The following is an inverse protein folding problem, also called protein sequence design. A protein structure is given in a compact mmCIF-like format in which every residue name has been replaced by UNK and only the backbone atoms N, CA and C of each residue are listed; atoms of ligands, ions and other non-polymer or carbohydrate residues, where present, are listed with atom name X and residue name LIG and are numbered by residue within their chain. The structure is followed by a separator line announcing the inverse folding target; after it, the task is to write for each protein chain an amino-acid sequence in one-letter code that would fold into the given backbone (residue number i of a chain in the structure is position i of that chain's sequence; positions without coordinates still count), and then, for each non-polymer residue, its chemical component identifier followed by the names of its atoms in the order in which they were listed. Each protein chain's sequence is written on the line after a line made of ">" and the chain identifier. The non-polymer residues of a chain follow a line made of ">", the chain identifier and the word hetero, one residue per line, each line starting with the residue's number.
data_IF_561804359777
#
_entry.id   IF_561804359777
#
_cell.length_a   1.000
_cell.length_b   1.000
_cell.length_c   1.000
_cell.angle_alpha   90.00
_cell.angle_beta   90.00
_cell.angle_gamma   90.00
#
_symmetry.space_group_name_H-M   'P 1'
#
loop_
_entity.id
_entity.type
_entity.pdbx_description
1 polymer ?
#
# COMPACT_ATOMS: atom_id res chain seq x y z
N UNK A 1 30.47 -8.50 5.38
CA UNK A 1 29.60 -7.35 5.04
C UNK A 1 28.01 -7.78 4.74
N UNK A 2 27.44 -7.39 5.77
CA UNK A 2 25.51 -7.56 5.13
C UNK A 2 24.82 -6.91 3.97
N UNK A 3 24.69 -7.82 2.95
CA UNK A 3 23.75 -7.27 2.36
C UNK A 3 22.55 -7.17 2.29
N UNK A 4 22.31 -5.86 2.19
CA UNK A 4 21.13 -4.82 2.49
C UNK A 4 19.66 -5.38 1.49
N UNK A 5 18.73 -5.46 1.93
CA UNK A 5 17.81 -6.14 1.09
C UNK A 5 17.35 -5.01 0.22
N UNK A 6 17.91 -4.93 -1.13
CA UNK A 6 17.05 -4.23 -2.00
C UNK A 6 15.86 -3.96 -2.35
N UNK A 7 14.86 -3.00 -1.93
CA UNK A 7 13.42 -3.35 -2.53
C UNK A 7 13.49 -1.90 -3.56
N UNK A 8 12.34 -2.24 -4.34
CA UNK A 8 11.68 -1.24 -5.24
C UNK A 8 10.46 -1.18 -4.70
N UNK A 9 9.71 0.48 -5.32
CA UNK A 9 9.08 0.68 -4.80
C UNK A 9 8.32 2.09 -5.37
N UNK A 10 6.69 2.25 -5.38
CA UNK A 10 5.70 2.93 -5.65
C UNK A 10 4.62 3.37 -4.78
N UNK A 11 3.89 4.39 -4.68
CA UNK A 11 2.89 4.75 -4.22
C UNK A 11 2.17 5.71 -5.12
N UNK A 12 0.92 5.29 -4.50
CA UNK A 12 -0.65 6.13 -5.15
C UNK A 12 -1.12 6.78 -4.26
N UNK A 13 -1.46 8.22 -4.47
CA UNK A 13 -2.19 9.52 -3.44
C UNK A 13 -3.55 9.27 -4.47
N UNK A 14 -4.53 9.10 -3.73
CA UNK A 14 -5.69 9.22 -4.51
C UNK A 14 -6.04 10.36 -2.99
N UNK A 15 -6.52 12.00 -3.97
CA UNK A 15 -6.71 13.18 -3.82
C UNK A 15 -8.06 13.09 -3.82
N UNK A 16 -9.01 14.01 -2.92
CA UNK A 16 -9.98 14.83 -3.16
C UNK A 16 -9.67 16.39 -2.95
N UNK A 17 -9.59 17.31 -4.10
CA UNK A 17 -8.73 18.80 -4.00
C UNK A 17 -10.01 19.66 -4.30
N UNK A 18 -10.17 20.63 -3.40
CA UNK A 18 -10.67 21.69 -3.56
C UNK A 18 -9.71 22.75 -3.89
N UNK A 19 -10.18 23.03 -5.32
CA UNK A 19 -8.95 24.23 -6.03
C UNK A 19 -9.64 25.52 -5.86
N UNK A 20 -8.49 26.23 -5.31
CA UNK A 20 -8.74 27.83 -5.19
C UNK A 20 -8.84 28.54 -6.99
N UNK A 21 -8.31 28.11 -7.67
CA UNK A 21 -9.03 28.80 -9.30
C UNK A 21 -9.71 27.59 -9.63
N UNK A 22 -10.77 28.33 -10.42
CA UNK A 22 -11.77 27.37 -11.13
C UNK A 22 -11.16 26.88 -11.97
N UNK A 23 -11.97 25.37 -12.58
CA UNK A 23 -11.67 24.63 -13.40
C UNK A 23 -13.04 24.39 -14.30
N UNK A 24 -12.54 24.05 -15.69
CA UNK A 24 -14.15 23.98 -16.50
C UNK A 24 -14.51 22.64 -16.50
N UNK A 25 -13.41 21.43 -16.35
CA UNK A 25 -13.30 20.22 -15.99
C UNK A 25 -12.48 19.51 -15.72
N UNK A 26 -11.85 18.51 -15.13
CA UNK A 26 -11.10 17.49 -14.45
C UNK A 26 -9.57 17.92 -15.33
N UNK A 27 -9.83 17.59 -17.00
CA UNK A 27 -8.50 17.68 -17.55
C UNK A 27 -8.20 18.97 -16.99
N UNK A 28 -8.74 20.06 -17.37
CA UNK A 28 -7.80 21.47 -16.99
C UNK A 28 -7.70 21.41 -15.55
N UNK A 29 -8.22 21.23 -14.55
CA UNK A 29 -7.41 20.61 -13.48
C UNK A 29 -6.69 19.73 -13.39
N UNK A 30 -6.38 19.36 -13.82
CA UNK A 30 -5.17 17.73 -13.54
C UNK A 30 -4.18 18.46 -14.68
N UNK A 31 -4.20 19.26 -15.44
CA UNK A 31 -3.14 20.17 -16.46
C UNK A 31 -2.34 21.03 -15.40
N UNK A 32 -3.43 21.62 -14.71
CA UNK A 32 -2.70 23.09 -13.87
C UNK A 32 -2.14 22.35 -12.80
N UNK A 33 -2.85 21.51 -12.08
CA UNK A 33 -1.51 20.52 -11.14
C UNK A 33 -0.38 20.01 -11.43
N UNK A 34 -0.20 19.54 -12.55
CA UNK A 34 0.99 19.42 -13.40
C UNK A 34 1.80 20.40 -13.87
N UNK A 35 1.12 21.30 -14.07
CA UNK A 35 1.81 22.49 -14.67
C UNK A 35 2.80 23.21 -13.15
N UNK A 36 2.07 23.21 -11.88
CA UNK A 36 2.46 23.28 -10.83
C UNK A 36 3.23 22.27 -10.20
N UNK A 37 3.21 21.38 -9.99
CA UNK A 37 4.55 20.12 -10.03
C UNK A 37 5.34 20.24 -11.13
N UNK A 38 5.03 20.73 -12.30
CA UNK A 38 6.92 20.53 -13.33
C UNK A 38 7.74 22.07 -13.02
N UNK A 39 6.81 22.64 -12.18
CA UNK A 39 7.58 24.15 -11.71
C UNK A 39 8.23 24.22 -10.31
N UNK A 40 8.04 22.99 -9.60
CA UNK A 40 8.61 22.51 -8.24
C UNK A 40 9.61 21.40 -8.62
N UNK A 41 10.07 20.88 -9.79
CA UNK A 41 10.63 19.71 -10.20
C UNK A 41 10.10 18.31 -10.11
N UNK A 42 8.86 18.16 -10.42
CA UNK A 42 8.44 16.63 -10.32
C UNK A 42 7.96 16.40 -11.66
N UNK A 43 8.84 15.68 -12.02
CA UNK A 43 8.50 15.06 -13.68
C UNK A 43 7.23 14.43 -13.49
N UNK A 44 5.96 14.47 -13.95
CA UNK A 44 5.22 14.24 -14.46
C UNK A 44 4.42 14.65 -15.81
N UNK A 45 3.32 13.61 -15.88
CA UNK A 45 2.25 13.75 -17.18
C UNK A 45 0.63 13.58 -16.39
N UNK A 46 -0.16 14.14 -17.53
CA UNK A 46 -1.37 13.80 -17.59
C UNK A 46 -2.09 12.58 -18.71
N UNK A 47 -2.60 11.35 -17.99
CA UNK A 47 -2.85 10.67 -18.70
C UNK A 47 -4.23 10.13 -18.62
N UNK A 48 -5.21 9.16 -19.30
CA UNK A 48 -6.33 8.63 -18.84
C UNK A 48 -6.30 7.40 -18.24
N UNK A 49 -5.01 7.13 -18.18
CA UNK A 49 -4.45 5.84 -17.54
C UNK A 49 -2.77 5.69 -18.06
N UNK A 50 -2.61 5.10 -16.14
CA UNK A 50 -1.43 5.24 -15.82
C UNK A 50 -0.64 4.69 -16.93
N UNK A 51 0.69 5.50 -17.36
CA UNK A 51 1.78 5.20 -18.24
C UNK A 51 2.75 3.53 -17.29
N UNK A 52 2.67 2.85 -18.00
CA UNK A 52 3.26 1.40 -17.34
C UNK A 52 4.65 1.40 -17.36
N UNK A 53 5.36 2.69 -18.53
CA UNK A 53 7.13 2.65 -18.11
C UNK A 53 7.66 3.00 -16.49
N UNK A 54 6.00 4.19 -15.94
CA UNK A 54 6.27 3.96 -14.00
C UNK A 54 8.17 5.33 -14.19
N UNK A 55 8.47 6.04 -14.77
CA UNK A 55 9.18 6.92 -15.23
C UNK A 55 9.70 8.17 -14.50
N UNK A 56 7.87 8.76 -14.64
CA UNK A 56 7.68 9.90 -13.93
C UNK A 56 6.10 9.67 -13.00
N UNK A 57 5.68 10.97 -12.61
CA UNK A 57 4.57 10.74 -11.77
C UNK A 57 3.28 10.86 -12.89
N UNK A 58 2.28 10.22 -12.86
CA UNK A 58 0.66 9.71 -13.75
C UNK A 58 -0.08 10.92 -13.02
N UNK A 59 -0.95 11.59 -13.61
CA UNK A 59 -1.77 12.85 -12.90
C UNK A 59 -2.87 11.72 -13.63
N UNK A 60 -4.00 10.98 -13.23
CA UNK A 60 -5.09 10.19 -13.67
C UNK A 60 -6.46 10.74 -12.74
N UNK A 61 -7.27 10.32 -13.48
CA UNK A 61 -8.37 10.71 -12.86
C UNK A 61 -9.17 9.33 -12.13
N UNK A 62 -9.00 9.48 -10.73
CA UNK A 62 -10.08 8.70 -9.48
C UNK A 62 -11.49 8.93 -9.63
N UNK A 63 -11.98 7.55 -10.23
CA UNK A 63 -13.42 7.33 -10.45
C UNK A 63 -14.56 7.37 -9.68
N UNK A 64 -13.57 6.45 -8.63
CA UNK A 64 -14.27 6.48 -7.17
C UNK A 64 -14.45 6.89 -5.95
N UNK A 65 -13.99 8.40 -6.10
CA UNK A 65 -13.70 9.62 -5.22
C UNK A 65 -14.58 10.34 -5.88
N UNK A 66 -15.98 10.68 -5.12
CA UNK A 66 -16.83 12.09 -5.57
C UNK A 66 -16.38 13.34 -5.64
N UNK A 67 -16.41 13.81 -6.97
CA UNK A 67 -16.39 14.87 -7.54
C UNK A 67 -17.43 15.75 -7.39
N UNK A 68 -17.22 16.99 -7.07
CA UNK A 68 -18.23 18.21 -7.21
C UNK A 68 -17.69 19.86 -8.25
N UNK A 69 -17.85 19.12 -9.36
CA UNK A 69 -17.32 20.31 -10.32
C UNK A 69 -17.63 21.76 -9.86
N UNK A 70 -19.59 21.80 -9.56
CA UNK A 70 -19.61 22.90 -9.33
C UNK A 70 -19.46 24.10 -8.19
N UNK A 71 -18.68 23.06 -7.05
CA UNK A 71 -18.04 23.65 -5.89
C UNK A 71 -16.63 23.43 -6.20
N UNK A 72 -15.64 23.12 -7.52
CA UNK A 72 -14.68 23.38 -7.99
C UNK A 72 -13.46 22.09 -6.85
N UNK A 73 -14.48 21.13 -6.89
CA UNK A 73 -13.77 19.84 -6.01
C UNK A 73 -13.20 19.01 -7.20
N UNK A 74 -12.43 18.35 -7.25
CA UNK A 74 -11.68 17.10 -8.13
C UNK A 74 -11.18 16.23 -7.44
N UNK A 75 -11.52 15.08 -8.09
CA UNK A 75 -10.42 14.05 -7.65
C UNK A 75 -9.01 13.42 -8.30
N UNK A 76 -8.30 13.14 -7.82
CA UNK A 76 -7.03 12.72 -8.78
C UNK A 76 -6.27 11.21 -7.97
N UNK A 77 -5.36 10.86 -8.56
CA UNK A 77 -4.72 9.84 -8.41
C UNK A 77 -3.07 10.21 -9.55
N UNK A 78 -2.65 10.47 -7.70
CA UNK A 78 -0.94 10.68 -8.43
C UNK A 78 -0.03 9.26 -8.37
N UNK A 79 0.05 8.88 -9.34
CA UNK A 79 0.85 7.14 -9.64
C UNK A 79 2.51 7.37 -9.14
N UNK A 80 2.98 7.25 -8.90
CA UNK A 80 4.50 7.61 -8.68
C UNK A 80 5.55 7.30 -9.73
N UNK A 81 6.56 7.19 -9.87
CA UNK A 81 7.73 6.52 -10.81
C UNK A 81 7.94 5.13 -9.23
N UNK A 82 8.37 4.23 -10.27
CA UNK A 82 9.35 2.86 -9.35
C UNK A 82 10.75 4.02 -8.93
N UNK A 83 10.83 3.94 -7.34
CA UNK A 83 11.79 4.41 -6.21
C UNK A 83 12.63 3.58 -5.76
N UNK A 84 13.90 3.70 -5.57
CA UNK A 84 14.34 2.77 -4.35
C UNK A 84 15.03 3.50 -2.97
N UNK A 85 15.58 2.88 -2.27
CA UNK A 85 15.38 4.13 -0.72
C UNK A 85 16.55 5.53 -1.23
N UNK A 86 17.51 5.59 -2.09
CA UNK A 86 17.94 6.03 -2.58
C UNK A 86 17.45 7.49 -4.01
N UNK A 87 16.29 7.32 -4.35
CA UNK A 87 15.73 7.59 -5.16
C UNK A 87 14.98 9.51 -4.59
N UNK A 88 14.58 10.24 -5.30
CA UNK A 88 14.09 11.63 -5.27
C UNK A 88 12.96 11.51 -3.99
N UNK A 89 11.81 10.47 -4.20
CA UNK A 89 10.57 10.02 -3.49
C UNK A 89 10.50 10.88 -2.34
N UNK A 90 11.26 11.22 -1.54
CA UNK A 90 11.39 12.43 -0.31
C UNK A 90 11.16 13.70 -0.98
N UNK A 91 11.87 14.03 -1.92
CA UNK A 91 11.73 15.59 -2.45
C UNK A 91 10.34 15.93 -3.15
N UNK A 92 10.26 14.76 -3.95
CA UNK A 92 9.06 14.65 -4.34
C UNK A 92 7.39 14.69 -3.84
N UNK A 93 7.97 14.06 -2.67
CA UNK A 93 6.23 13.91 -1.89
C UNK A 93 6.58 15.48 -1.17
N UNK A 94 7.30 16.16 -0.65
CA UNK A 94 7.29 17.18 0.28
C UNK A 94 6.92 18.37 -1.26
N UNK A 95 7.82 18.35 -2.31
CA UNK A 95 7.31 19.58 -3.31
C UNK A 95 5.53 19.23 -4.23
N UNK A 96 5.29 17.75 -4.14
CA UNK A 96 4.11 17.59 -4.32
C UNK A 96 2.86 17.81 -3.56
N UNK A 97 3.09 18.03 -2.06
CA UNK A 97 2.30 18.61 -1.31
C UNK A 97 2.21 20.24 -0.94
N UNK A 98 3.63 20.60 -1.45
CA UNK A 98 3.92 21.80 -1.32
C UNK A 98 3.19 22.80 -2.40
N UNK A 99 3.03 22.16 -3.74
CA UNK A 99 2.58 22.66 -4.93
C UNK A 99 1.14 22.63 -4.73
N UNK A 100 0.16 21.50 -4.71
CA UNK A 100 -1.31 21.47 -3.95
C UNK A 100 -1.51 22.19 -3.12
N UNK A 101 -1.03 22.18 -1.78
CA UNK A 101 -1.55 22.99 -0.41
C UNK A 101 -1.06 24.29 -0.84
N UNK A 102 -0.48 25.08 -1.72
CA UNK A 102 -0.70 26.58 -2.69
C UNK A 102 -1.55 26.39 -2.82
N UNK A 103 -2.57 25.90 -3.67
CA UNK A 103 -3.31 26.12 -4.19
C UNK A 103 -4.96 25.44 -4.07
N UNK A 104 -5.11 24.75 -3.46
CA UNK A 104 -6.21 23.72 -3.22
C UNK A 104 -5.57 23.36 -1.96
N UNK A 105 -6.89 23.35 -1.19
CA UNK A 105 -6.94 22.24 0.04
C UNK A 105 -7.64 20.95 -0.03
N UNK A 106 -6.44 19.87 0.15
CA UNK A 106 -7.13 18.86 0.53
C UNK A 106 -8.03 18.29 1.44
N UNK A 107 -8.83 17.13 1.18
CA UNK A 107 -10.12 17.17 1.62
C UNK A 107 -9.52 15.34 2.28
N UNK A 108 -10.45 15.41 3.84
CA UNK A 108 -10.35 14.13 4.42
C UNK A 108 -11.35 13.41 4.13
N UNK A 109 -11.36 12.66 3.12
CA UNK A 109 -12.25 11.58 2.77
C UNK A 109 -12.41 9.83 2.46
N UNK A 110 -13.46 9.29 3.89
CA UNK A 110 -13.16 7.82 3.45
C UNK A 110 -12.36 7.13 2.07
N UNK A 111 -13.08 7.58 1.14
CA UNK A 111 -13.15 7.27 -0.27
C UNK A 111 -11.57 7.51 -0.89
N UNK A 112 -10.68 7.88 -0.11
CA UNK A 112 -9.07 8.48 -0.30
C UNK A 112 -8.57 6.88 0.17
N UNK A 113 -7.60 6.92 -0.56
CA UNK A 113 -6.28 5.92 -0.50
C UNK A 113 -4.48 6.55 -0.12
N UNK A 114 -3.74 5.93 0.23
CA UNK A 114 -2.78 5.72 0.14
C UNK A 114 -2.24 4.11 -0.67
N UNK A 115 -1.92 4.64 -1.93
CA UNK A 115 -1.51 2.80 -1.90
C UNK A 115 0.41 2.62 -2.01
N UNK A 116 0.64 1.49 -1.46
CA UNK A 116 1.86 0.98 -1.70
C UNK A 116 2.39 0.37 -2.24
N UNK A 117 2.85 0.22 -3.59
CA UNK A 117 3.54 -0.65 -3.96
C UNK A 117 5.17 -0.93 -3.48
N UNK A 118 5.50 -3.11 -3.97
CA UNK A 118 6.69 -3.10 -2.56
C UNK A 118 6.89 -4.16 -4.19
N UNK A 119 8.63 -4.16 -4.46
CA UNK A 119 8.83 -5.24 -5.21
C UNK A 119 10.39 -5.71 -4.75
N UNK A 120 11.02 -6.91 -4.92
CA UNK A 120 12.36 -6.81 -4.88
C UNK A 120 13.55 -6.15 -5.82
N UNK A 121 14.22 -5.58 -6.22
CA UNK A 121 14.78 -5.05 -6.70
C UNK A 121 15.21 -5.66 -8.14
N UNK A 122 16.06 -6.86 -7.86
CA UNK A 122 16.64 -7.39 -9.00
C UNK A 122 16.16 -8.96 -9.45
N UNK A 123 15.24 -9.16 -8.34
CA UNK A 123 14.39 -11.06 -8.16
C UNK A 123 12.95 -10.95 -7.78
N UNK A 124 12.58 -11.63 -7.61
CA UNK A 124 11.50 -12.42 -7.52
C UNK A 124 11.43 -12.51 -5.73
N UNK A 125 10.33 -12.23 -5.11
CA UNK A 125 10.00 -13.04 -3.80
C UNK A 125 9.83 -14.38 -3.77
N UNK A 126 10.56 -15.26 -3.27
CA UNK A 126 10.57 -16.65 -2.36
C UNK A 126 9.12 -16.89 -2.25
N UNK A 127 8.48 -18.26 -2.53
CA UNK A 127 6.74 -18.54 -1.79
C UNK A 127 7.43 -18.43 -0.83
N UNK A 128 8.68 -19.13 -0.19
CA UNK A 128 8.79 -18.97 1.78
C UNK A 128 8.55 -17.33 2.11
N UNK A 129 9.23 -16.55 1.54
CA UNK A 129 9.27 -14.97 1.82
C UNK A 129 7.87 -14.61 1.78
N UNK A 130 6.94 -14.79 0.78
CA UNK A 130 5.91 -14.20 0.34
C UNK A 130 4.57 -14.92 1.68
N UNK A 131 5.11 -16.18 2.37
CA UNK A 131 4.48 -17.23 3.60
C UNK A 131 4.83 -16.35 4.51
N UNK A 132 5.87 -15.81 4.83
CA UNK A 132 6.90 -14.96 6.42
C UNK A 132 5.89 -13.75 6.09
N UNK A 133 5.98 -13.43 5.27
CA UNK A 133 4.87 -11.74 4.65
C UNK A 133 3.47 -12.04 5.17
N UNK A 134 3.09 -13.00 4.94
CA UNK A 134 1.52 -13.48 4.66
C UNK A 134 1.12 -13.67 6.64
N UNK A 135 2.32 -14.13 7.09
CA UNK A 135 2.16 -14.61 8.57
C UNK A 135 1.93 -13.45 9.50
N UNK A 136 3.37 -12.50 8.76
CA UNK A 136 3.39 -11.56 9.35
C UNK A 136 1.92 -10.47 9.53
N UNK A 137 1.31 -10.77 8.30
CA UNK A 137 0.10 -9.43 7.87
C UNK A 137 -1.24 -10.25 8.67
N UNK A 138 -1.37 -11.47 8.88
CA UNK A 138 -2.21 -12.25 9.80
C UNK A 138 -2.21 -12.02 11.12
N UNK A 139 -0.60 -11.52 11.66
CA UNK A 139 -0.80 -11.45 13.49
C UNK A 139 -0.56 -9.98 13.92
N UNK A 140 -0.29 -9.42 12.71
CA UNK A 140 0.09 -8.19 12.93
C UNK A 140 -1.23 -6.94 12.39
N UNK A 141 -2.38 -7.65 11.97
CA UNK A 141 -3.83 -7.04 11.50
C UNK A 141 -4.57 -6.14 12.21
N UNK A 142 -4.57 -6.59 13.92
CA UNK A 142 -4.96 -5.64 14.76
C UNK A 142 -3.58 -4.45 14.86
N UNK A 143 -2.71 -4.55 14.58
CA UNK A 143 -1.28 -3.19 14.93
C UNK A 143 -2.16 -2.13 13.86
N UNK A 144 -2.30 -2.97 12.27
CA UNK A 144 -2.58 -2.12 11.35
C UNK A 144 -3.96 -1.38 11.31
N UNK A 145 -4.65 -1.89 11.60
CA UNK A 145 -6.46 -1.93 12.03
C UNK A 145 -5.92 -0.35 13.00
N UNK A 146 -5.31 -0.25 14.34
CA UNK A 146 -5.53 0.61 14.83
C UNK A 146 -4.35 1.78 14.64
N UNK A 147 -3.90 1.74 13.48
CA UNK A 147 -3.41 2.91 12.21
C UNK A 147 -4.33 3.29 11.72
N UNK A 148 -5.59 3.18 11.35
CA UNK A 148 -6.31 3.79 10.27
C UNK A 148 -8.30 4.35 11.04
N UNK A 149 -8.80 4.98 10.83
CA UNK A 149 -9.90 5.02 10.81
C UNK A 149 -10.80 4.05 11.34
N UNK A 150 -11.61 3.69 12.09
CA UNK A 150 -12.30 2.64 12.43
C UNK A 150 -13.31 1.85 11.05
N UNK A 151 -13.60 3.02 9.87
CA UNK A 151 -14.65 2.59 8.93
C UNK A 151 -13.67 2.00 7.86
N UNK A 152 -12.30 2.76 7.69
CA UNK A 152 -11.31 2.31 6.93
C UNK A 152 -10.94 0.99 7.00
N UNK A 153 -10.83 0.53 8.41
CA UNK A 153 -10.44 -1.13 9.39
C UNK A 153 -11.20 -2.18 9.20
N UNK A 154 -12.79 -1.39 8.55
CA UNK A 154 -13.93 -2.44 8.49
C UNK A 154 -14.50 -1.80 6.96
N UNK A 155 -13.75 -1.34 5.63
CA UNK A 155 -14.00 -1.13 4.59
C UNK A 155 -14.22 -2.31 3.96
N UNK A 156 -14.83 -2.22 2.70
CA UNK A 156 -15.29 -3.54 1.74
C UNK A 156 -14.11 -3.41 0.88
N UNK A 157 -13.22 -2.52 0.88
CA UNK A 157 -12.10 -2.23 0.09
C UNK A 157 -10.64 -2.96 0.28
N UNK A 158 -10.87 -3.02 1.88
CA UNK A 158 -9.99 -2.92 2.36
C UNK A 158 -10.06 -4.44 3.51
N UNK A 159 -10.77 -5.71 2.99
CA UNK A 159 -11.47 -6.59 3.93
C UNK A 159 -10.07 -6.78 4.61
N UNK A 160 -9.97 -7.86 5.48
CA UNK A 160 -9.00 -8.88 6.12
C UNK A 160 -8.48 -9.65 5.26
N UNK A 161 -7.39 -10.06 4.83
CA UNK A 161 -6.50 -11.11 4.41
C UNK A 161 -6.93 -12.11 5.05
N UNK A 162 -7.34 -12.94 5.81
CA UNK A 162 -7.56 -14.07 6.76
C UNK A 162 -9.19 -14.02 6.25
N UNK A 163 -10.16 -13.41 5.90
CA UNK A 163 -11.33 -13.77 5.71
C UNK A 163 -11.49 -14.03 4.25
N UNK A 164 -10.46 -14.74 3.24
CA UNK A 164 -10.52 -15.14 2.19
C UNK A 164 -11.35 -16.55 2.42
N UNK A 165 -11.56 -17.36 1.16
CA UNK A 165 -12.11 -18.37 1.01
C UNK A 165 -11.10 -19.49 1.57
N UNK A 166 -9.94 -19.49 1.27
CA UNK A 166 -9.29 -20.57 1.73
C UNK A 166 -8.73 -19.76 3.41
N UNK A 167 -8.43 -19.11 3.75
CA UNK A 167 -8.22 -19.09 5.39
C UNK A 167 -9.59 -18.91 6.34
N UNK A 168 -10.38 -18.22 5.86
CA UNK A 168 -11.70 -18.36 6.65
C UNK A 168 -12.45 -19.50 7.08
N UNK A 169 -11.79 -21.05 7.00
CA UNK A 169 -12.09 -22.55 6.89
C UNK A 169 -11.18 -22.73 8.30
N UNK A 170 -10.41 -22.24 8.59
CA UNK A 170 -9.22 -22.58 9.93
C UNK A 170 -10.25 -21.46 11.48
N UNK A 171 -10.27 -22.35 12.17
CA UNK A 171 -10.75 -21.86 13.62
C UNK A 171 -9.54 -20.90 14.65
N UNK A 172 -8.18 -21.12 14.38
CA UNK A 172 -7.38 -20.29 14.93
C UNK A 172 -6.70 -19.51 13.52
N UNK A 173 -5.51 -18.98 14.42
CA UNK A 173 -4.73 -17.97 13.77
C UNK A 173 -3.54 -19.12 13.44
N UNK A 174 -2.85 -20.16 14.51
CA UNK A 174 -2.01 -20.60 13.95
C UNK A 174 -2.01 -21.58 12.98
N UNK A 175 -3.21 -22.26 13.08
CA UNK A 175 -3.54 -22.87 11.54
C UNK A 175 -3.73 -22.33 10.44
N UNK A 176 -3.85 -20.93 10.16
CA UNK A 176 -3.85 -19.78 9.20
C UNK A 176 -2.51 -19.67 8.58
N UNK A 177 -1.78 -19.95 9.85
CA UNK A 177 -0.05 -19.70 9.64
C UNK A 177 0.69 -20.50 9.32
N UNK A 178 -0.39 -21.98 9.25
CA UNK A 178 0.28 -23.32 8.79
C UNK A 178 0.39 -23.55 7.60
N UNK A 179 -1.18 -22.78 6.66
CA UNK A 179 -1.51 -23.36 5.87
C UNK A 179 -0.89 -22.38 4.50
N UNK A 180 -0.20 -21.50 5.54
CA UNK A 180 1.03 -20.76 4.27
C UNK A 180 2.17 -21.09 4.44
N UNK A 181 2.17 -21.78 5.59
CA UNK A 181 3.94 -22.50 5.35
C UNK A 181 3.49 -23.72 4.23
N UNK A 182 2.53 -24.24 4.04
CA UNK A 182 1.76 -25.71 3.02
C UNK A 182 1.59 -24.80 2.02
N UNK A 183 1.33 -23.76 1.78
CA UNK A 183 1.05 -23.32 0.31
C UNK A 183 2.80 -22.47 -0.11
N UNK A 184 3.69 -22.09 0.80
CA UNK A 184 4.92 -21.84 0.66
C UNK A 184 5.62 -23.40 -0.11
N UNK A 185 5.26 -24.40 0.36
CA UNK A 185 5.91 -25.46 -0.12
C UNK A 185 5.42 -26.17 -1.78
N UNK A 186 4.14 -25.17 -2.16
CA UNK A 186 3.60 -25.44 -3.54
C UNK A 186 4.08 -24.18 -4.44
N UNK A 187 4.61 -23.50 -3.93
CA UNK A 187 5.06 -22.28 -5.01
C UNK A 187 4.16 -20.86 -5.05
N UNK A 188 4.70 -19.71 -5.49
CA UNK A 188 3.77 -18.42 -5.35
C UNK A 188 2.86 -18.54 -5.18
N UNK A 189 1.97 -19.01 -6.94
CA UNK A 189 0.83 -19.36 -6.84
C UNK A 189 -0.30 -20.00 -5.70
N UNK A 190 0.42 -20.58 -5.09
CA UNK A 190 -0.85 -21.15 -3.78
C UNK A 190 -0.63 -20.55 -2.63
N UNK A 191 0.70 -19.54 -2.14
CA UNK A 191 0.52 -18.29 -1.51
C UNK A 191 -0.10 -17.11 -1.68
N UNK A 192 -0.19 -16.82 -3.26
CA UNK A 192 -1.17 -15.74 -3.43
C UNK A 192 -2.54 -16.25 -3.55
N UNK A 193 -3.31 -17.36 -3.70
CA UNK A 193 -4.39 -17.89 -3.76
C UNK A 193 -4.85 -17.61 -2.24
N UNK A 194 -3.68 -18.57 -1.13
CA UNK A 194 -3.99 -18.32 -0.01
C UNK A 194 -4.36 -16.87 0.80
N UNK A 195 -3.71 -15.45 0.08
CA UNK A 195 -3.91 -14.59 0.52
C UNK A 195 -4.79 -13.72 0.03
N UNK A 196 -5.31 -13.85 -1.16
CA UNK A 196 -6.29 -13.01 -2.25
C UNK A 196 -7.27 -13.67 -3.19
N UNK A 197 -7.69 -15.00 -2.84
CA UNK A 197 -8.80 -15.72 -3.43
C UNK A 197 -10.02 -14.91 -2.90
N UNK A 198 -10.83 -14.80 -3.89
CA UNK A 198 -12.03 -13.85 -3.96
C UNK A 198 -13.38 -14.91 -4.29
N UNK A 199 -14.11 -15.34 -3.17
CA UNK A 199 -15.21 -15.83 -3.56
C UNK A 199 -16.24 -15.41 -5.16
N UNK A 200 -16.57 -16.55 -6.20
CA UNK A 200 -17.35 -16.44 -7.09
C UNK A 200 -18.51 -15.77 -6.84
N UNK A 201 -18.94 -16.13 -5.72
CA UNK A 201 -20.36 -16.31 -5.35
C UNK A 201 -20.39 -14.61 -4.71
N UNK A 202 -19.65 -13.55 -4.48
CA UNK A 202 -19.75 -12.65 -4.61
C UNK A 202 -20.38 -11.87 -5.30
N UNK A 203 -21.20 -10.48 -4.87
CA UNK A 203 -21.57 -9.10 -5.57
C UNK A 203 -21.09 -9.31 -6.97
N UNK A 204 -19.32 -8.89 -6.84
CA UNK A 204 -18.67 -8.57 -7.80
C UNK A 204 -18.76 -9.54 -8.70
N UNK A 205 -18.17 -10.87 -8.31
CA UNK A 205 -17.99 -12.34 -8.80
C UNK A 205 -18.94 -12.71 -9.51
N UNK A 206 -20.40 -12.74 -9.23
CA UNK A 206 -22.09 -12.59 -9.71
C UNK A 206 -21.66 -11.42 -11.21
N UNK A 207 -21.78 -10.64 -10.82
CA UNK A 207 -21.39 -9.26 -11.96
C UNK A 207 -20.49 -9.37 -13.10
N UNK A 208 -19.60 -10.20 -12.62
CA UNK A 208 -18.50 -10.64 -13.79
C UNK A 208 -18.89 -12.08 -14.38
N UNK A 209 -19.36 -13.01 -14.08
CA UNK A 209 -19.75 -13.65 -14.63
C UNK A 209 -18.96 -15.49 -13.89
N UNK A 210 -18.20 -15.30 -13.11
CA UNK A 210 -17.15 -16.09 -12.45
C UNK A 210 -18.11 -17.09 -12.05
N UNK A 211 -17.82 -18.32 -12.41
CA UNK A 211 -18.33 -19.22 -11.86
C UNK A 211 -17.10 -20.44 -10.76
N UNK A 212 -16.17 -19.98 -10.38
CA UNK A 212 -15.13 -20.51 -9.15
C UNK A 212 -14.58 -19.38 -8.90
N UNK A 213 -14.12 -19.55 -7.53
CA UNK A 213 -13.14 -18.49 -6.35
C UNK A 213 -12.01 -18.46 -7.60
N UNK A 214 -11.60 -17.40 -7.43
CA UNK A 214 -11.09 -16.21 -8.09
C UNK A 214 -9.47 -15.32 -7.74
N UNK A 215 -8.43 -15.23 -7.82
CA UNK A 215 -7.67 -14.79 -7.25
C UNK A 215 -7.60 -12.98 -7.69
N UNK A 216 -8.48 -12.18 -6.46
CA UNK A 216 -8.74 -11.29 -6.57
C UNK A 216 -7.92 -9.98 -5.25
N UNK A 217 -6.95 -9.44 -5.63
CA UNK A 217 -6.34 -8.89 -4.68
C UNK A 217 -6.63 -7.45 -3.91
N UNK A 218 -7.21 -6.75 -5.12
CA UNK A 218 -7.72 -5.19 -5.18
C UNK A 218 -9.31 -5.21 -3.24
N UNK A 219 -9.52 -6.45 -3.13
CA UNK A 219 -10.19 -6.13 -2.48
C UNK A 219 -9.93 -5.96 -0.43
N UNK A 220 -8.39 -6.59 -0.94
CA UNK A 220 -7.82 -7.41 0.51
C UNK A 220 -6.92 -6.03 0.98
N UNK A 221 -6.84 -5.77 2.26
CA UNK A 221 -5.70 -4.89 2.75
C UNK A 221 -4.49 -4.76 2.06
N UNK A 222 -3.89 -6.38 2.27
CA UNK A 222 -2.81 -6.56 1.35
C UNK A 222 -2.98 -7.51 -0.05
N UNK A 223 -3.04 -7.31 -0.96
CA UNK A 223 -2.72 -7.60 -2.78
C UNK A 223 -1.39 -8.19 -3.18
N UNK A 224 -1.31 -9.57 -3.32
CA UNK A 224 -0.65 -9.76 -4.14
C UNK A 224 -0.78 -10.64 -5.37
N UNK A 225 -2.01 -10.20 -5.82
CA UNK A 225 -2.66 -10.57 -7.22
C UNK A 225 -1.51 -10.40 -7.99
N UNK A 226 -0.88 -8.94 -8.71
CA UNK A 226 0.06 -8.79 -9.08
C UNK A 226 1.38 -9.62 -9.62
N UNK A 227 1.40 -10.18 -8.21
CA UNK A 227 2.59 -11.36 -8.63
C UNK A 227 2.37 -12.60 -9.20
N UNK A 228 1.05 -12.79 -9.50
CA UNK A 228 0.45 -13.86 -11.59
C UNK A 228 0.86 -13.09 -12.56
N UNK A 229 0.80 -11.78 -11.88
CA UNK A 229 1.63 -11.27 -13.82
C UNK A 229 2.41 -11.53 -14.59
N UNK A 230 2.03 -11.33 -16.00
CA UNK A 230 3.09 -11.41 -16.48
C UNK A 230 4.32 -10.58 -17.27
N UNK A 231 3.74 -9.34 -16.30
CA UNK A 231 5.04 -7.89 -16.62
C UNK A 231 5.84 -7.85 -15.71
N UNK A 232 6.54 -6.92 -16.11
CA UNK A 232 7.53 -6.38 -14.97
C UNK A 232 6.94 -5.52 -14.09
N UNK A 233 5.71 -5.68 -13.36
CA UNK A 233 4.76 -4.88 -12.30
C UNK A 233 4.55 -5.86 -11.73
N UNK A 234 4.92 -7.18 -10.82
CA UNK A 234 4.95 -7.83 -9.89
C UNK A 234 5.56 -7.08 -8.89
N UNK A 235 4.11 -6.59 -7.85
CA UNK A 235 4.33 -5.79 -6.74
C UNK A 235 3.50 -6.80 -5.73
N UNK A 236 3.99 -6.60 -4.63
CA UNK A 236 3.09 -6.71 -3.45
C UNK A 236 2.49 -5.50 -2.92
N UNK A 237 1.17 -4.98 -2.70
CA UNK A 237 -0.01 -3.54 -2.80
C UNK A 237 -0.34 -3.42 -1.50
N UNK A 238 0.29 -2.74 -0.07
CA UNK A 238 -0.83 -2.37 0.77
C UNK A 238 -1.60 -1.02 0.26
N UNK A 239 -2.62 -1.61 0.90
CA UNK A 239 -3.76 -0.70 0.44
C UNK A 239 -4.71 0.21 1.89
N UNK A 240 -4.45 -0.58 2.93
CA UNK A 240 -5.54 -0.52 3.84
C UNK A 240 -5.40 1.55 4.44
N UNK A 241 -4.17 1.52 4.05
CA UNK A 241 -3.99 3.26 4.33
C UNK A 241 -5.13 4.00 3.92
N UNK A 242 -5.45 5.43 4.60
CA UNK A 242 -5.96 6.31 4.37
C UNK A 242 -5.39 7.62 3.44
N UNK A 243 -6.53 8.08 2.99
CA UNK A 243 -5.78 9.05 1.92
C UNK A 243 -4.99 10.04 2.42
N UNK A 244 -3.53 10.39 2.18
CA UNK A 244 -2.44 11.31 2.70
C UNK A 244 -2.57 12.62 2.63
N UNK A 245 -3.04 13.35 3.21
CA UNK A 245 -3.47 15.34 3.23
C UNK A 245 -2.06 15.61 3.62
N UNK A 246 -0.94 15.45 3.92
CA UNK A 246 0.35 15.68 3.58
C UNK A 246 1.52 15.13 3.39
N UNK A 247 2.85 15.43 3.10
CA UNK A 247 3.94 14.71 2.87
C UNK A 247 4.39 13.57 4.07
N UNK A 248 3.86 14.11 5.17
CA UNK A 248 4.45 12.98 6.15
C UNK A 248 3.08 12.11 6.28
N UNK A 249 2.26 12.20 6.29
CA UNK A 249 1.46 10.71 6.29
C UNK A 249 2.27 10.08 4.89
N UNK A 250 2.35 10.40 3.88
CA UNK A 250 2.70 9.63 2.41
C UNK A 250 4.02 9.00 3.18
N UNK A 251 4.95 9.82 3.85
CA UNK A 251 6.35 8.80 3.82
C UNK A 251 6.29 8.31 4.96
N UNK A 252 5.05 8.79 6.16
CA UNK A 252 5.11 7.30 7.20
C UNK A 252 4.04 6.17 6.70
N UNK A 253 3.53 6.04 5.41
CA UNK A 253 2.87 4.67 4.66
C UNK A 253 3.95 4.62 4.17
N UNK A 254 4.42 5.22 3.41
CA UNK A 254 5.89 4.51 2.80
C UNK A 254 6.94 3.76 3.86
N UNK A 255 7.29 3.88 4.48
CA UNK A 255 8.50 3.84 5.50
C UNK A 255 7.73 2.37 6.42
N UNK A 256 6.20 2.56 6.53
CA UNK A 256 5.79 2.08 7.25
C UNK A 256 5.55 0.16 6.49
N UNK A 257 5.34 0.64 5.45
CA UNK A 257 5.32 -0.41 4.16
C UNK A 257 6.62 -1.34 3.54
N UNK A 258 7.42 -0.34 3.79
CA UNK A 258 9.04 -0.73 3.43
C UNK A 258 9.65 -1.49 4.82
N UNK A 259 9.42 -0.94 5.88
CA UNK A 259 9.93 -1.68 7.03
C UNK A 259 9.69 -3.05 7.35
N UNK A 260 8.21 -2.98 6.96
CA UNK A 260 7.25 -4.21 7.72
C UNK A 260 7.47 -5.42 6.72
N UNK A 261 7.53 -5.13 5.48
CA UNK A 261 7.86 -6.07 4.27
C UNK A 261 9.38 -6.52 4.31
N UNK A 262 10.12 -5.72 4.57
CA UNK A 262 11.48 -6.22 4.97
C UNK A 262 11.90 -7.05 6.02
N UNK A 263 11.26 -6.46 7.23
CA UNK A 263 11.48 -7.12 8.53
C UNK A 263 10.65 -8.59 8.32
N UNK A 264 9.77 -8.77 7.53
CA UNK A 264 8.85 -9.94 7.10
C UNK A 264 9.63 -10.78 6.35
N UNK A 265 10.31 -10.64 5.38
CA UNK A 265 11.48 -11.16 4.29
C UNK A 265 12.66 -11.21 4.33
N UNK A 266 13.31 -10.29 5.32
CA UNK A 266 14.63 -10.32 5.28
C UNK A 266 15.10 -11.68 6.26
N UNK A 267 14.32 -12.86 6.69
CA UNK A 267 15.26 -13.31 8.04
C UNK A 267 15.01 -13.10 8.90
N UNK A 268 15.29 -13.85 10.15
CA UNK A 268 14.88 -13.69 11.58
C UNK A 268 13.73 -14.18 11.79
N UNK A 269 13.43 -14.82 13.06
CA UNK A 269 12.12 -15.20 13.51
C UNK A 269 11.25 -14.41 14.62
N UNK A 270 10.77 -12.96 13.35
CA UNK A 270 10.12 -11.81 14.12
C UNK A 270 8.61 -12.09 14.01
N UNK A 271 8.37 -13.18 14.03
CA UNK A 271 6.55 -13.57 14.35
C UNK A 271 6.74 -13.81 15.50
N UNK A 272 6.42 -13.35 16.73
CA UNK A 272 6.38 -13.57 17.93
C UNK A 272 5.89 -15.11 18.13
N UNK A 273 6.32 -15.76 19.59
CA UNK A 273 5.97 -16.69 20.12
C UNK A 273 4.32 -16.60 20.43
N UNK A 274 3.56 -17.12 19.67
CA UNK A 274 2.15 -17.47 19.53
C UNK A 274 1.37 -17.73 21.54
N UNK A 275 2.93 -17.79 22.26
CA UNK A 275 2.65 -17.80 24.00
C UNK A 275 1.89 -16.35 24.49
N UNK A 276 0.51 -16.67 24.76
CA UNK A 276 -0.65 -15.94 25.09
C UNK A 276 0.20 -14.87 26.30
N UNK A 277 0.47 -13.74 25.58
CA UNK A 277 0.89 -12.89 26.68
C UNK A 277 2.02 -11.91 26.38
N UNK A 278 2.41 -11.81 25.09
CA UNK A 278 3.06 -10.94 24.12
C UNK A 278 2.36 -9.73 24.25
N UNK A 279 2.80 -8.26 23.92
CA UNK A 279 2.62 -7.13 23.84
C UNK A 279 2.81 -6.82 22.08
N UNK A 280 1.68 -7.52 21.50
CA UNK A 280 1.44 -7.45 19.57
C UNK A 280 1.96 -6.24 19.46
N UNK A 281 2.14 -5.32 20.09
CA UNK A 281 2.87 -3.63 19.87
C UNK A 281 4.04 -3.38 19.58
N UNK A 282 4.68 -4.27 20.89
CA UNK A 282 6.34 -4.20 20.91
C UNK A 282 6.30 -4.79 20.25
N UNK A 283 6.11 -6.05 19.72
CA UNK A 283 6.49 -7.18 18.64
C UNK A 283 6.49 -6.58 17.40
N UNK A 284 5.22 -5.68 17.00
CA UNK A 284 5.39 -5.17 15.24
C UNK A 284 6.26 -3.82 15.44
N UNK A 285 6.56 -3.25 16.48
CA UNK A 285 8.00 -2.28 16.35
C UNK A 285 9.13 -3.04 16.57
N UNK A 286 9.46 -3.87 16.65
CA UNK A 286 10.51 -5.07 16.69
C UNK A 286 10.90 -5.22 15.22
N UNK A 287 9.76 -5.95 14.65
CA UNK A 287 9.64 -6.43 13.59
C UNK A 287 10.05 -4.94 12.39
N UNK A 288 9.29 -3.78 12.45
CA UNK A 288 9.59 -2.79 11.39
C UNK A 288 11.44 -2.56 12.19
N UNK A 289 11.60 -2.06 13.24
CA UNK A 289 13.07 -1.95 13.58
C UNK A 289 13.90 -3.33 12.40
N UNK A 290 13.39 -4.41 12.73
CA UNK A 290 14.56 -5.43 11.90
C UNK A 290 14.50 -4.89 10.44
N UNK A 291 13.48 -4.69 9.98
CA UNK A 291 13.07 -3.84 8.55
C UNK A 291 14.02 -3.09 8.37
N UNK A 292 13.84 -2.21 9.17
CA UNK A 292 14.77 -0.96 8.75
C UNK A 292 16.49 -1.21 9.18
N UNK A 293 16.43 -2.46 10.07
CA UNK A 293 18.18 -2.41 9.94
C UNK A 293 18.36 -3.58 9.12
N UNK A 294 17.34 -4.00 8.24
CA UNK A 294 17.52 -5.15 6.87
C UNK A 294 17.43 -4.03 5.53
N UNK A 295 17.24 -3.13 5.68
CA UNK A 295 16.85 -1.81 4.37
C UNK A 295 18.29 -1.13 4.41
N UNK A 296 18.93 -1.31 6.03
CA UNK A 296 19.93 -0.01 6.20
C UNK A 296 19.42 1.50 6.18
N UNK A 297 18.23 1.56 6.80
CA UNK A 297 17.37 2.28 6.69
C UNK A 297 18.03 3.25 7.92
N UNK A 298 18.11 4.94 7.02
CA UNK A 298 18.95 5.84 7.78
C UNK A 298 17.99 6.21 9.74
N UNK A 299 18.41 6.75 10.22
CA UNK A 299 18.06 6.26 11.68
C UNK A 299 16.90 7.25 12.21
N UNK A 300 16.89 8.81 11.01
CA UNK A 300 16.19 9.76 11.33
C UNK A 300 14.69 9.15 10.50
N UNK A 301 14.88 8.59 9.27
CA UNK A 301 13.88 7.63 8.80
C UNK A 301 13.17 6.80 10.10
N UNK A 302 13.69 6.38 10.40
CA UNK A 302 13.11 5.23 11.79
C UNK A 302 12.44 5.98 12.19
N UNK A 303 12.99 7.57 13.18
CA UNK A 303 12.32 8.09 14.09
C UNK A 303 11.27 8.71 13.80
N UNK A 304 11.14 9.29 11.91
CA UNK A 304 10.12 9.78 11.48
C UNK A 304 9.25 8.60 11.28
N UNK A 305 9.05 7.34 11.04
CA UNK A 305 8.01 6.04 11.47
C UNK A 305 7.42 5.93 12.84
N UNK A 306 8.28 6.03 13.67
CA UNK A 306 8.14 6.21 15.05
C UNK A 306 6.81 7.27 15.42
N UNK A 307 7.43 8.23 15.09
CA UNK A 307 6.67 9.64 15.19
C UNK A 307 5.04 9.54 14.90
N UNK A 308 5.28 8.88 12.97
CA UNK A 308 4.11 8.62 12.46
C UNK A 308 3.03 7.65 13.11
N UNK A 309 3.31 6.69 13.69
CA UNK A 309 2.67 5.48 14.32
C UNK A 309 2.10 6.22 15.36
N UNK A 310 3.38 7.18 16.33
CA UNK A 310 2.58 7.74 17.79
C UNK A 310 1.49 8.79 16.94
N UNK A 311 1.17 9.11 16.20
CA UNK A 311 -0.24 10.10 15.87
C UNK A 311 -1.02 9.54 15.26
N UNK A 312 -0.87 8.40 14.35
CA UNK A 312 -1.61 7.58 13.59
C UNK A 312 -2.64 6.95 14.94
N UNK A 313 -2.31 6.66 16.15
CA UNK A 313 -2.55 5.32 17.35
C UNK A 313 -3.64 6.47 18.13
N UNK A 314 -3.11 7.25 17.89
CA UNK A 314 -3.88 8.60 18.98
C UNK A 314 -5.29 8.76 18.41
#
# INVERSE_FOLDING_TARGET
>A
MSSYQALNFGFELELSLNSSKKHKNWLSMAQDTSSRLAKKGVSNHVKEKVDGNYRKWSIVQEITIPQNPAKNNWALELVSPVFSLESQWLSDADNIFSAVQKHSSVQILPQCSTHVHVSQADQEFSSFQLASLGKAILSYEACFDALVPKDRAAAYWCQSNRRNPVLSRYQTLEDCLDALDVAAQRGTTAVVEAMCLFPASSAYGRAHGRKRDFVHGKVYKWNFARLLGHDHSRTIEFRQPSGSTCMEDAIGWVLLTLTFVAGATGGGNCIGSLESGGDDRLEFWQLLCHGAGVLGLDPFLLDVLSGFIGRAAA
#
